data_IF_324706592005
#
_entry.id   IF_324706592005
#
_cell.length_a   1.000
_cell.length_b   1.000
_cell.length_c   1.000
_cell.angle_alpha   90.00
_cell.angle_beta   90.00
_cell.angle_gamma   90.00
#
_symmetry.space_group_name_H-M   'P 1'
#
loop_
_entity.id
_entity.type
_entity.pdbx_description
1 polymer ?
#
# COMPACT_ATOMS: atom_id res chain seq x y z
N UNK A 1 -1.85 -10.97 -16.24
CA UNK A 1 -2.44 -11.65 -14.75
C UNK A 1 -2.47 -10.77 -14.12
N UNK A 2 -3.53 -10.52 -13.43
CA UNK A 2 -3.75 -8.87 -12.43
C UNK A 2 -3.14 -9.74 -11.14
N UNK A 3 -2.30 -8.76 -10.42
CA UNK A 3 -1.10 -8.76 -9.20
C UNK A 3 -2.60 -8.67 -8.09
N UNK A 4 -1.96 -9.68 -7.23
CA UNK A 4 -3.18 -9.24 -5.48
C UNK A 4 -3.47 -7.88 -4.97
N UNK A 5 -2.38 -6.79 -5.63
CA UNK A 5 -2.30 -5.58 -5.35
C UNK A 5 -3.50 -5.06 -6.03
N UNK A 6 -3.60 -5.01 -7.28
CA UNK A 6 -3.94 -4.53 -8.06
C UNK A 6 -5.22 -4.70 -7.90
N UNK A 7 -5.84 -5.73 -7.78
CA UNK A 7 -7.41 -5.99 -7.62
C UNK A 7 -7.70 -5.50 -5.68
N UNK A 8 -6.62 -5.70 -4.70
CA UNK A 8 -7.29 -4.67 -3.64
C UNK A 8 -7.52 -3.39 -4.01
N UNK A 9 -6.89 -2.38 -4.15
CA UNK A 9 -5.94 -1.34 -5.01
C UNK A 9 -7.41 -0.85 -5.14
N UNK A 10 -7.92 -1.75 -6.84
CA UNK A 10 -9.65 -1.30 -7.52
C UNK A 10 -10.58 -1.67 -6.56
N UNK A 11 -10.67 -2.94 -5.92
CA UNK A 11 -12.06 -2.42 -5.05
C UNK A 11 -11.51 -1.48 -3.64
N UNK A 12 -10.94 -1.60 -3.43
CA UNK A 12 -10.95 -0.25 -2.39
C UNK A 12 -11.49 0.83 -3.23
N UNK A 13 -11.72 1.53 -4.32
CA UNK A 13 -12.29 2.05 -5.24
C UNK A 13 -13.71 1.89 -5.41
N UNK A 14 -13.76 0.84 -5.87
CA UNK A 14 -15.22 -0.03 -6.64
C UNK A 14 -16.47 -0.63 -5.56
N UNK A 15 -15.58 -1.16 -4.38
CA UNK A 15 -16.11 -2.00 -3.26
C UNK A 15 -16.22 -1.20 -2.06
N UNK A 16 -17.22 -0.56 -2.07
CA UNK A 16 -17.33 0.25 -0.63
C UNK A 16 -17.71 -0.23 0.88
N UNK A 17 -18.25 -1.61 0.55
CA UNK A 17 -17.93 -2.81 1.92
C UNK A 17 -16.76 -3.33 2.02
N UNK A 18 -16.21 -3.51 1.16
CA UNK A 18 -14.84 -3.76 1.49
C UNK A 18 -13.92 -3.35 1.46
N UNK A 19 -13.75 -1.77 1.45
CA UNK A 19 -13.15 -0.73 1.86
C UNK A 19 -12.68 -0.82 3.22
N UNK A 20 -14.20 -0.60 3.61
CA UNK A 20 -14.70 -0.24 5.15
C UNK A 20 -14.35 -1.51 6.07
N UNK A 21 -14.31 -2.59 4.78
CA UNK A 21 -14.09 -4.20 6.50
C UNK A 21 -12.02 -3.84 6.39
N UNK A 22 -11.55 -4.15 5.05
CA UNK A 22 -10.08 -3.96 4.99
C UNK A 22 -9.32 -3.30 4.97
N UNK A 23 -9.65 -2.03 4.98
CA UNK A 23 -8.72 -0.76 5.04
C UNK A 23 -8.12 -0.38 6.68
N UNK A 24 -8.54 -1.31 7.75
CA UNK A 24 -8.22 -0.84 8.96
C UNK A 24 -6.74 -1.66 9.38
N UNK A 25 -7.02 -2.84 8.18
CA UNK A 25 -5.71 -3.63 8.35
C UNK A 25 -4.46 -3.69 7.30
N UNK A 26 -4.58 -2.49 6.44
CA UNK A 26 -3.82 -2.37 5.49
C UNK A 26 -2.97 -1.72 6.08
N UNK A 27 -1.81 -1.54 5.71
CA UNK A 27 -0.83 -0.55 5.69
C UNK A 27 0.16 -0.04 4.37
N UNK A 28 0.71 0.87 4.31
CA UNK A 28 1.23 1.40 2.99
C UNK A 28 2.52 0.72 2.94
N UNK A 29 3.17 0.13 4.04
CA UNK A 29 4.18 -0.48 3.93
C UNK A 29 4.06 -2.15 2.88
N UNK A 30 2.55 -1.90 3.64
CA UNK A 30 2.18 -4.00 2.70
C UNK A 30 2.95 -3.82 1.04
N UNK A 31 2.55 -2.62 0.24
CA UNK A 31 2.96 -2.59 -0.90
C UNK A 31 4.34 -1.82 -1.19
N UNK A 32 5.03 -3.15 -2.22
CA UNK A 32 6.12 -3.20 -2.22
C UNK A 32 6.50 -2.15 -3.19
N UNK A 33 5.82 -1.71 -4.60
CA UNK A 33 5.68 -0.67 -5.46
C UNK A 33 5.73 0.80 -4.80
N UNK A 34 6.64 1.46 -4.96
CA UNK A 34 5.88 3.01 -4.45
C UNK A 34 4.54 3.73 -5.01
N UNK A 35 4.42 3.73 -6.77
CA UNK A 35 3.19 3.67 -7.14
C UNK A 35 1.99 3.21 -6.48
N UNK A 36 1.91 2.01 -5.90
CA UNK A 36 1.01 1.62 -5.38
C UNK A 36 0.92 1.95 -3.85
N UNK A 37 2.24 2.19 -3.32
CA UNK A 37 1.77 2.68 -1.66
C UNK A 37 1.44 4.04 -2.20
N UNK A 38 1.45 4.99 -3.57
CA UNK A 38 1.14 6.24 -3.59
C UNK A 38 -0.75 6.04 -3.70
N UNK A 39 -0.71 5.06 -4.24
CA UNK A 39 -2.57 5.18 -4.36
C UNK A 39 -3.27 4.56 -3.69
N UNK A 40 -2.85 3.94 -2.55
CA UNK A 40 -3.24 3.58 -1.13
C UNK A 40 -3.06 4.58 -0.58
N UNK A 41 -2.07 5.39 -0.25
CA UNK A 41 -2.60 6.68 0.65
C UNK A 41 -3.34 7.61 0.40
N UNK A 42 -3.49 7.92 -1.24
CA UNK A 42 -4.18 8.90 -1.38
C UNK A 42 -6.09 8.05 -1.80
N UNK A 43 -6.39 6.87 -1.74
CA UNK A 43 -7.74 6.05 -1.52
C UNK A 43 -7.76 6.49 0.03
N UNK A 44 -7.22 6.30 1.10
CA UNK A 44 -7.87 6.69 2.80
C UNK A 44 -7.46 7.34 2.94
N UNK A 45 -6.72 8.46 2.65
CA UNK A 45 -6.86 9.93 2.78
C UNK A 45 -7.92 10.52 2.63
N UNK A 46 -7.98 10.39 1.12
CA UNK A 46 -9.65 10.83 0.61
C UNK A 46 -10.80 10.34 1.58
N UNK A 47 -10.69 9.41 2.08
CA UNK A 47 -12.38 8.46 2.85
C UNK A 47 -12.07 9.12 4.15
N UNK A 48 -10.68 9.14 4.66
CA UNK A 48 -11.10 9.90 5.94
C UNK A 48 -11.45 11.31 5.81
N UNK A 49 -10.70 12.11 4.77
CA UNK A 49 -11.48 13.79 4.83
C UNK A 49 -12.79 14.15 4.42
N UNK A 50 -13.90 13.06 3.59
CA UNK A 50 -14.97 12.98 2.72
C UNK A 50 -15.63 11.79 2.84
N UNK A 51 -15.41 11.20 3.86
CA UNK A 51 -16.06 9.55 3.81
C UNK A 51 -17.17 8.92 2.79
N UNK A 52 -16.01 9.09 1.69
CA UNK A 52 -16.52 8.21 0.60
C UNK A 52 -15.39 7.66 -0.33
N UNK A 53 -15.79 7.12 -1.00
CA UNK A 53 -14.66 6.32 -1.66
C UNK A 53 -14.11 7.47 -2.73
N UNK A 54 -12.70 7.40 -3.30
CA UNK A 54 -12.31 8.50 -4.49
C UNK A 54 -12.90 7.74 -5.95
N UNK A 55 -12.93 9.01 -6.53
CA UNK A 55 -12.80 8.68 -8.15
C UNK A 55 -11.54 8.40 -8.53
N UNK A 56 -11.97 7.51 -10.24
CA UNK A 56 -10.31 7.73 -10.86
C UNK A 56 -9.98 9.04 -10.99
N UNK A 57 -10.70 10.38 -11.53
CA UNK A 57 -10.21 11.23 -11.84
C UNK A 57 -10.05 11.82 -10.56
N UNK A 58 -10.60 11.83 -9.60
CA UNK A 58 -10.15 12.56 -8.29
C UNK A 58 -8.59 12.29 -7.89
N UNK A 59 -8.48 10.68 -7.94
CA UNK A 59 -7.19 9.95 -7.78
C UNK A 59 -6.04 10.53 -8.37
N UNK A 60 -6.44 10.43 -10.24
CA UNK A 60 -5.42 11.48 -10.65
C UNK A 60 -5.17 12.45 -10.17
N UNK A 61 -5.99 13.51 -9.78
CA UNK A 61 -5.38 15.34 -9.66
C UNK A 61 -4.72 15.39 -8.19
N UNK A 62 -5.27 14.11 -7.37
CA UNK A 62 -4.49 14.09 -5.93
C UNK A 62 -2.99 13.83 -6.46
N UNK A 63 -2.62 12.90 -6.95
CA UNK A 63 -1.46 12.24 -7.70
C UNK A 63 -0.62 13.56 -8.13
N UNK A 64 -1.35 14.56 -8.77
CA UNK A 64 -1.02 15.04 -9.77
C UNK A 64 -0.40 16.15 -8.74
N UNK A 65 -0.79 16.78 -7.88
CA UNK A 65 -0.88 17.91 -6.97
C UNK A 65 0.36 17.26 -5.51
N UNK A 66 0.67 15.86 -5.65
CA UNK A 66 1.75 15.78 -4.57
C UNK A 66 2.86 16.58 -5.12
N UNK A 67 3.41 16.74 -4.14
CA UNK A 67 5.28 17.05 -4.08
C UNK A 67 6.24 16.57 -3.73
N UNK A 68 5.72 15.43 -3.55
CA UNK A 68 7.15 13.98 -3.26
C UNK A 68 7.17 13.32 -4.99
N UNK A 69 6.75 13.25 -5.80
CA UNK A 69 6.83 12.14 -6.72
C UNK A 69 7.58 13.43 -8.11
N UNK A 70 8.10 12.76 -8.60
CA UNK A 70 8.68 13.35 -10.32
C UNK A 70 7.78 12.92 -10.92
N UNK A 71 7.89 13.79 -12.75
CA UNK A 71 7.18 13.76 -13.52
C UNK A 71 7.20 11.75 -13.87
N UNK A 72 8.62 11.11 -13.57
CA UNK A 72 8.09 9.56 -14.04
C UNK A 72 7.31 9.04 -13.43
N UNK A 73 7.49 9.57 -11.30
CA UNK A 73 6.55 8.77 -10.84
C UNK A 73 4.76 9.18 -10.96
N UNK A 74 4.80 10.00 -11.45
CA UNK A 74 3.14 10.86 -11.24
C UNK A 74 2.91 9.92 -12.56
N UNK A 75 3.61 9.91 -13.94
CA UNK A 75 3.29 9.10 -15.03
C UNK A 75 2.82 7.43 -14.53
N UNK A 76 3.25 6.62 -13.58
CA UNK A 76 3.80 5.59 -13.08
C UNK A 76 2.06 5.28 -12.54
N UNK A 77 1.97 6.29 -11.62
CA UNK A 77 0.51 6.59 -10.81
C UNK A 77 -0.47 6.34 -11.64
N UNK A 78 -0.55 7.66 -12.50
CA UNK A 78 -1.39 7.63 -13.43
C UNK A 78 -2.21 6.14 -14.43
N UNK A 79 -1.05 5.91 -14.94
CA UNK A 79 -0.97 4.13 -15.79
C UNK A 79 -1.87 3.40 -15.34
N UNK A 80 -1.47 3.54 -13.74
CA UNK A 80 -1.89 2.26 -13.14
C UNK A 80 -3.95 2.70 -12.48
N UNK A 81 -3.73 3.96 -12.29
CA UNK A 81 -4.59 4.56 -11.91
C UNK A 81 -5.89 4.35 -13.26
N UNK A 82 -5.69 4.44 -13.95
CA UNK A 82 -6.42 4.70 -15.66
C UNK A 82 -6.71 3.27 -16.03
N UNK A 83 -6.18 1.80 -15.52
CA UNK A 83 -6.43 0.45 -15.76
C UNK A 83 -7.39 -0.17 -14.94
N UNK A 84 -7.61 0.61 -13.54
CA UNK A 84 -8.63 0.49 -13.11
C UNK A 84 -10.02 0.52 -13.69
N UNK A 85 -10.72 -0.80 -13.39
CA UNK A 85 -12.30 -0.95 -14.21
C UNK A 85 -13.19 -1.35 -12.70
N UNK A 86 -14.53 -1.22 -12.72
CA UNK A 86 -15.32 -1.75 -11.54
C UNK A 86 -15.56 -3.39 -12.59
N UNK A 87 -15.27 -4.46 -11.95
CA UNK A 87 -14.94 -5.60 -12.13
C UNK A 87 -15.64 -6.35 -10.80
N UNK A 88 -16.67 -7.44 -11.07
CA UNK A 88 -17.43 -8.28 -9.67
C UNK A 88 -15.81 -9.10 -9.73
N UNK A 89 -15.93 -9.50 -8.31
CA UNK A 89 -15.10 -10.12 -7.95
C UNK A 89 -15.84 -10.61 -6.57
N UNK A 90 -15.60 -12.15 -6.56
CA UNK A 90 -16.53 -12.95 -5.34
C UNK A 90 -15.86 -12.48 -3.97
N UNK A 91 -17.14 -11.83 -3.06
CA UNK A 91 -16.28 -11.49 -1.87
C UNK A 91 -15.55 -12.08 -0.51
N UNK A 92 -15.87 -13.43 -0.58
CA UNK A 92 -15.83 -14.62 0.48
C UNK A 92 -14.13 -14.52 0.05
N UNK A 93 -13.71 -14.66 -1.41
CA UNK A 93 -12.57 -15.00 -1.98
C UNK A 93 -11.65 -13.54 -1.61
N UNK A 94 -12.27 -12.64 -2.09
CA UNK A 94 -11.53 -10.99 -1.87
C UNK A 94 -10.88 -10.63 -0.60
N UNK A 95 -12.54 -11.27 0.30
CA UNK A 95 -11.61 -11.31 2.01
C UNK A 95 -10.78 -11.86 2.02
N UNK A 96 -10.74 -12.99 2.22
CA UNK A 96 -9.52 -13.94 2.28
C UNK A 96 -8.55 -14.41 1.73
N UNK A 97 -8.17 -13.39 0.42
CA UNK A 97 -7.07 -13.29 -0.33
C UNK A 97 -6.59 -11.99 0.26
N UNK A 98 -7.03 -11.28 0.86
CA UNK A 98 -6.76 -9.72 1.38
C UNK A 98 -6.16 -10.03 2.85
N UNK A 99 -6.85 -11.00 3.40
CA UNK A 99 -6.17 -11.17 4.95
C UNK A 99 -5.04 -11.79 4.42
N UNK A 100 -5.23 -13.20 3.60
CA UNK A 100 -3.49 -13.98 3.56
C UNK A 100 -2.54 -13.11 3.08
N UNK A 101 -2.81 -12.14 2.23
CA UNK A 101 -1.78 -11.01 1.96
C UNK A 101 -1.21 -10.32 2.55
N UNK A 102 -1.80 -9.59 3.66
CA UNK A 102 -2.09 -8.80 4.92
C UNK A 102 -0.83 -9.34 5.53
N UNK A 103 -1.21 -10.98 5.97
CA UNK A 103 -0.57 -11.75 6.95
C UNK A 103 0.87 -11.78 6.05
N UNK A 104 0.56 -12.19 5.19
CA UNK A 104 1.88 -12.53 4.38
C UNK A 104 2.72 -11.28 4.16
N UNK A 105 2.50 -10.24 4.08
CA UNK A 105 3.23 -8.72 3.85
C UNK A 105 3.82 -8.15 5.28
N UNK A 106 2.95 -8.42 6.81
CA UNK A 106 3.72 -8.09 8.11
C UNK A 106 4.75 -9.38 8.07
N UNK A 107 4.48 -10.95 7.93
CA UNK A 107 5.40 -11.33 8.50
C UNK A 107 6.49 -10.76 7.55
N UNK A 108 6.76 -10.92 6.40
CA UNK A 108 7.94 -10.54 5.51
C UNK A 108 8.43 -9.16 6.09
N UNK A 109 7.74 -8.08 6.35
CA UNK A 109 8.26 -7.13 7.13
C UNK A 109 9.21 -7.23 8.04
N UNK A 110 8.13 -7.77 9.05
CA UNK A 110 8.91 -8.11 10.27
C UNK A 110 10.24 -9.21 10.40
N UNK A 111 10.33 -9.99 9.03
CA UNK A 111 11.14 -10.81 9.18
C UNK A 111 12.54 -10.49 8.81
N UNK A 112 12.21 -8.95 7.65
CA UNK A 112 13.55 -8.02 7.06
C UNK A 112 13.54 -7.03 8.34
N UNK A 113 12.90 -6.46 9.11
CA UNK A 113 13.07 -5.78 10.28
C UNK A 113 14.16 -6.39 11.40
N UNK A 114 13.98 -7.51 11.39
CA UNK A 114 14.93 -7.76 12.58
C UNK A 114 15.86 -8.78 11.95
N UNK A 115 16.40 -9.02 10.51
CA UNK A 115 17.47 -9.04 9.56
C UNK A 115 18.39 -7.80 10.02
N UNK A 116 17.80 -6.53 9.46
CA UNK A 116 18.12 -5.20 9.48
C UNK A 116 19.02 -5.08 10.93
N UNK A 117 17.38 -5.37 12.14
CA UNK A 117 18.34 -5.06 12.97
C UNK A 117 19.23 -5.32 13.57
N UNK A 118 19.88 -7.08 13.65
CA UNK A 118 20.98 -7.87 13.81
C UNK A 118 21.98 -7.00 12.92
N UNK A 119 21.86 -6.63 11.57
CA UNK A 119 23.06 -6.22 10.81
C UNK A 119 23.50 -4.41 11.33
N UNK A 120 22.37 -4.06 11.70
CA UNK A 120 22.44 -3.10 12.54
C UNK A 120 23.24 -2.83 13.89
N UNK A 121 22.89 -4.00 14.51
CA UNK A 121 23.65 -4.33 16.05
C UNK A 121 24.77 -4.79 15.76
N UNK A 122 25.33 -5.64 14.80
CA UNK A 122 26.73 -5.75 14.74
C UNK A 122 27.44 -4.79 13.84
N UNK A 123 26.84 -3.70 13.70
CA UNK A 123 27.42 -2.69 12.78
C UNK A 123 27.99 -1.98 14.25
N UNK A 124 26.69 -1.57 15.47
CA UNK A 124 27.14 -1.00 16.40
C UNK A 124 27.88 -1.61 17.37
N UNK A 125 28.08 -3.05 16.82
CA UNK A 125 28.86 -3.59 18.22
C UNK A 125 30.49 -3.25 17.66
N UNK A 126 30.46 -3.40 16.59
CA UNK A 126 31.98 -2.70 15.95
C UNK A 126 32.42 -1.18 16.12
N UNK A 127 31.40 -0.72 16.09
CA UNK A 127 31.63 0.95 16.69
C UNK A 127 31.61 1.31 17.45
N UNK A 128 30.44 0.90 18.28
CA UNK A 128 30.25 1.53 19.96
C UNK A 128 30.35 0.49 20.82
N UNK A 129 30.63 -0.42 20.37
CA UNK A 129 30.69 -1.46 21.60
C UNK A 129 31.47 -1.41 22.52
N UNK A 130 32.80 -0.46 22.02
CA UNK A 130 33.80 0.06 22.77
C UNK A 130 33.28 0.59 24.28
N UNK A 131 32.30 1.36 24.18
CA UNK A 131 32.08 2.01 25.49
C UNK A 131 30.89 1.47 25.62
N UNK A 132 29.80 0.92 25.29
CA UNK A 132 28.78 0.02 25.46
C UNK A 132 29.17 -1.35 26.24
N UNK A 133 29.98 -1.31 26.44
CA UNK A 133 30.87 -2.51 26.78
C UNK A 133 31.49 -2.02 27.51
#
# INVERSE_FOLDING_TARGET
MERIETTILRNLIYNEEYSRKVIPFIKPEYFEQRSEKVIFEEITQFIVKYGSSITIEALNIETENRTDLNEEEVKQVREINNSFVDSVVENQWLLDSTEKWCRDRAIYLALMESIALADGQDDTKGRDSIPSI
#
